data_IF_950848609588
#
_entry.id   IF_950848609588
#
_cell.length_a   1.000
_cell.length_b   1.000
_cell.length_c   1.000
_cell.angle_alpha   90.00
_cell.angle_beta   90.00
_cell.angle_gamma   90.00
#
_symmetry.space_group_name_H-M   'P 1'
#
loop_
_entity.id
_entity.type
_entity.pdbx_description
1 polymer ?
#
# COMPACT_ATOMS: atom_id res chain seq x y z
N UNK A 1 5.54 -2.52 -13.42
CA UNK A 1 4.70 -2.00 -11.87
C UNK A 1 4.56 -0.67 -12.17
N UNK A 2 3.11 -0.65 -11.62
CA UNK A 2 3.00 1.20 -11.25
C UNK A 2 3.04 1.44 -10.43
N UNK A 3 3.39 2.66 -9.64
CA UNK A 3 3.65 2.90 -8.44
C UNK A 3 3.47 4.16 -8.71
N UNK A 4 3.03 4.63 -7.48
CA UNK A 4 2.70 6.31 -7.18
C UNK A 4 3.44 6.71 -5.74
N UNK A 5 3.83 8.13 -5.94
CA UNK A 5 4.65 8.10 -4.56
C UNK A 5 3.73 9.14 -4.06
N UNK A 6 3.43 9.40 -3.16
CA UNK A 6 2.49 10.36 -1.78
C UNK A 6 3.48 10.89 -0.82
N UNK A 7 3.13 12.24 -0.31
CA UNK A 7 3.90 12.54 0.83
C UNK A 7 2.71 12.36 2.09
N UNK A 8 3.48 12.09 2.95
CA UNK A 8 3.42 11.71 4.68
C UNK A 8 3.91 12.38 5.19
N UNK A 9 2.94 13.69 6.42
CA UNK A 9 4.27 14.26 7.36
C UNK A 9 5.22 14.83 6.80
N UNK A 10 5.29 15.56 5.05
CA UNK A 10 6.13 15.84 4.76
C UNK A 10 7.53 14.93 4.05
N UNK A 11 7.14 13.36 4.71
CA UNK A 11 8.18 11.93 4.47
C UNK A 11 7.44 11.86 2.68
N UNK A 12 8.15 11.22 1.87
CA UNK A 12 8.07 10.46 0.33
C UNK A 12 7.93 9.09 0.99
N UNK A 13 6.93 8.88 0.40
CA UNK A 13 6.70 7.60 0.58
C UNK A 13 6.00 6.94 -1.13
N UNK A 14 6.77 5.76 -1.49
CA UNK A 14 6.48 5.19 -3.10
C UNK A 14 5.46 3.82 -2.35
N UNK A 15 4.45 3.79 -2.93
CA UNK A 15 3.35 3.03 -2.89
C UNK A 15 3.45 1.97 -4.08
N UNK A 16 3.76 0.93 -4.22
CA UNK A 16 3.99 0.23 -5.16
C UNK A 16 2.67 -1.10 -5.67
N UNK A 17 2.22 -0.80 -6.02
CA UNK A 17 1.30 -2.40 -6.62
C UNK A 17 2.11 -3.55 -7.18
N UNK A 18 1.25 -5.02 -6.56
CA UNK A 18 2.02 -5.67 -6.62
C UNK A 18 0.72 -6.28 -7.71
N UNK A 19 1.32 -6.84 -8.89
CA UNK A 19 0.62 -7.56 -10.08
C UNK A 19 0.24 -8.57 -9.54
N UNK A 20 -1.28 -8.52 -9.86
CA UNK A 20 -2.20 -10.11 -9.60
C UNK A 20 -2.06 -9.93 -8.05
N UNK A 21 -1.67 -9.69 -6.99
CA UNK A 21 -1.91 -10.24 -5.79
C UNK A 21 -2.83 -9.56 -5.16
N UNK A 22 -3.32 -8.30 -5.41
CA UNK A 22 -3.94 -7.33 -4.22
C UNK A 22 -2.98 -6.66 -3.58
N UNK A 23 -1.83 -6.86 -3.02
CA UNK A 23 -1.08 -5.70 -2.36
C UNK A 23 -0.40 -4.73 -2.39
N UNK A 24 -0.06 -3.60 -2.11
CA UNK A 24 0.50 -2.17 -2.16
C UNK A 24 1.80 -2.71 -1.42
N UNK A 25 3.03 -2.57 -1.91
CA UNK A 25 4.55 -2.08 -1.38
C UNK A 25 4.97 -0.92 -0.58
N UNK A 26 5.15 -0.08 0.13
CA UNK A 26 5.63 0.67 0.80
C UNK A 26 6.98 0.51 0.47
N UNK A 27 7.99 1.57 0.26
CA UNK A 27 9.06 1.89 0.37
C UNK A 27 8.67 3.36 0.92
N UNK A 28 9.77 3.29 2.06
CA UNK A 28 10.68 5.28 2.53
C UNK A 28 11.76 4.66 2.60
N UNK A 29 12.54 5.85 2.50
CA UNK A 29 13.93 6.08 2.00
C UNK A 29 14.68 5.59 3.50
N UNK A 30 15.42 4.83 3.36
CA UNK A 30 16.33 4.53 4.60
C UNK A 30 15.62 2.99 5.70
N UNK A 31 14.05 2.89 5.00
CA UNK A 31 13.50 1.59 6.08
C UNK A 31 13.03 0.36 4.98
N UNK A 32 12.94 -0.83 5.45
CA UNK A 32 12.88 -1.80 5.09
C UNK A 32 12.04 -1.66 3.94
N UNK A 33 11.55 -2.18 2.51
CA UNK A 33 9.99 -2.20 1.81
C UNK A 33 9.06 -2.88 2.73
N UNK A 34 7.62 -2.17 3.01
CA UNK A 34 6.87 -2.85 3.46
C UNK A 34 5.69 -3.42 2.75
N UNK A 35 5.21 -4.35 3.47
CA UNK A 35 4.05 -4.56 2.45
C UNK A 35 2.53 -4.35 3.45
N UNK A 36 1.72 -3.82 2.68
CA UNK A 36 1.15 -3.61 3.47
C UNK A 36 -0.32 -4.79 3.78
N UNK A 37 -0.44 -5.55 4.44
CA UNK A 37 -1.91 -6.45 4.29
C UNK A 37 -3.40 -5.80 3.81
N UNK A 38 -4.12 -6.59 3.50
CA UNK A 38 -5.27 -6.55 3.06
C UNK A 38 -6.56 -6.22 4.56
N UNK A 39 -5.74 -6.60 5.70
CA UNK A 39 -6.66 -6.57 6.78
C UNK A 39 -6.70 -5.20 7.55
N UNK A 40 -5.64 -4.43 6.87
CA UNK A 40 -6.19 -3.21 6.62
C UNK A 40 -5.30 -1.97 7.83
N UNK A 41 -4.50 -2.81 8.45
CA UNK A 41 -3.88 -2.53 9.74
C UNK A 41 -2.36 -3.07 9.71
N UNK A 42 -2.07 -3.87 9.44
CA UNK A 42 -0.42 -4.67 9.58
C UNK A 42 0.19 -4.27 8.28
N UNK A 43 1.45 -3.86 8.61
CA UNK A 43 2.70 -3.67 7.77
C UNK A 43 3.62 -5.18 8.23
N UNK A 44 3.74 -5.85 6.65
CA UNK A 44 4.85 -7.07 6.94
C UNK A 44 6.06 -6.78 6.56
N UNK A 45 7.56 -7.43 6.83
CA UNK A 45 8.68 -7.09 6.13
C UNK A 45 8.61 -7.67 4.70
N UNK A 46 8.38 -7.40 3.42
CA UNK A 46 8.34 -8.10 2.69
C UNK A 46 9.41 -9.15 1.94
N UNK A 47 10.62 -8.38 2.42
CA UNK A 47 12.12 -9.01 2.15
C UNK A 47 12.21 -9.69 3.76
N UNK A 48 10.86 -10.21 4.44
CA UNK A 48 11.65 -11.42 5.35
C UNK A 48 10.94 -13.04 4.85
N UNK A 49 11.98 -13.67 5.10
CA UNK A 49 11.62 -15.29 4.50
C UNK A 49 10.17 -15.78 5.05
N UNK A 50 9.78 -15.19 6.58
CA UNK A 50 8.67 -15.73 7.20
C UNK A 50 7.64 -14.40 7.34
N UNK A 51 7.87 -13.34 6.43
CA UNK A 51 6.38 -12.65 6.39
C UNK A 51 6.27 -11.83 7.85
N UNK A 52 7.50 -11.50 8.51
CA UNK A 52 7.27 -10.97 10.37
C UNK A 52 6.61 -9.44 9.68
N UNK A 53 5.28 -9.49 10.62
CA UNK A 53 4.79 -8.24 11.07
C UNK A 53 5.74 -7.13 11.18
N UNK A 54 5.89 -5.72 10.61
CA UNK A 54 6.81 -5.19 11.32
C UNK A 54 5.86 -4.10 12.42
N UNK A 55 6.19 -4.13 13.80
CA UNK A 55 5.35 -2.89 14.16
C UNK A 55 6.89 -1.96 14.23
N UNK A 56 6.60 -0.94 13.09
CA UNK A 56 7.40 0.66 12.80
C UNK A 56 7.01 1.21 13.71
N UNK A 57 8.11 1.78 14.76
CA UNK A 57 8.21 2.93 15.53
C UNK A 57 7.83 4.06 15.15
N UNK A 58 6.68 4.43 14.17
CA UNK A 58 6.52 5.56 13.42
C UNK A 58 5.82 6.16 14.42
N UNK A 59 5.69 8.03 14.59
CA UNK A 59 5.07 8.54 15.02
C UNK A 59 3.25 8.32 14.77
N UNK A 60 2.47 8.45 15.69
CA UNK A 60 0.91 8.12 15.73
C UNK A 60 0.36 9.29 14.26
N UNK A 61 0.79 10.17 14.61
CA UNK A 61 0.53 10.89 13.13
C UNK A 61 0.45 10.71 11.83
N UNK A 62 2.16 10.12 11.65
CA UNK A 62 2.41 9.62 10.61
C UNK A 62 1.71 8.29 10.08
N UNK A 63 1.58 7.46 11.25
CA UNK A 63 0.99 6.00 10.93
C UNK A 63 -0.73 6.46 10.23
N UNK A 64 -1.52 7.35 11.34
CA UNK A 64 -2.87 7.73 10.83
C UNK A 64 -2.99 8.31 8.81
N UNK A 65 -1.89 9.48 8.99
CA UNK A 65 -1.90 9.85 7.69
C UNK A 65 -2.28 8.55 6.70
N UNK A 66 -0.58 7.83 7.04
CA UNK A 66 -0.15 7.08 5.96
C UNK A 66 -1.27 6.01 6.06
N UNK A 67 -1.91 5.11 6.91
CA UNK A 67 -3.05 4.22 7.12
C UNK A 67 -4.66 4.94 5.89
N UNK A 68 -4.58 6.67 6.25
CA UNK A 68 -5.93 7.32 5.50
C UNK A 68 -5.69 6.82 3.76
N UNK A 69 -4.35 7.40 3.81
CA UNK A 69 -3.84 7.49 2.09
C UNK A 69 -3.79 6.04 1.59
N UNK A 70 -3.26 5.22 2.37
CA UNK A 70 -3.23 3.59 1.83
C UNK A 70 -4.33 3.13 1.45
N UNK A 71 -5.32 3.51 2.42
CA UNK A 71 -7.22 2.87 2.50
C UNK A 71 -7.49 3.71 0.94
N UNK A 72 -6.99 5.25 0.80
CA UNK A 72 -7.80 5.57 -0.37
C UNK A 72 -7.10 5.56 -1.22
N UNK A 73 -5.41 4.92 -1.65
CA UNK A 73 -5.71 4.34 -2.69
C UNK A 73 -5.78 2.95 -3.10
N UNK A 74 -5.89 2.26 -2.28
CA UNK A 74 -6.58 1.02 -2.54
C UNK A 74 -8.05 0.96 -2.77
N UNK A 75 -9.06 1.99 -2.22
CA UNK A 75 -10.19 2.10 -2.71
C UNK A 75 -10.22 2.42 -3.94
N UNK A 76 -9.29 3.32 -4.48
CA UNK A 76 -9.48 3.93 -6.01
C UNK A 76 -8.97 2.71 -6.95
N UNK A 77 -8.03 2.14 -6.56
CA UNK A 77 -7.53 0.87 -7.37
C UNK A 77 -8.85 -0.10 -7.66
N UNK A 78 -9.53 -0.79 -6.29
CA UNK A 78 -10.66 -1.37 -6.54
C UNK A 78 -11.60 -1.02 -7.27
N UNK A 79 -11.95 0.30 -7.01
CA UNK A 79 -13.12 1.38 -8.20
C UNK A 79 -12.68 1.12 -9.18
N UNK A 80 -11.23 0.82 -9.62
CA UNK A 80 -10.98 1.02 -11.34
C UNK A 80 -11.13 -0.77 -12.01
N UNK A 81 -10.43 -1.70 -11.14
CA UNK A 81 -10.42 -2.67 -11.39
C UNK A 81 -12.32 -3.58 -11.56
N UNK A 82 -13.08 -2.55 -10.79
CA UNK A 82 -14.38 -3.08 -10.66
C UNK A 82 -15.05 -2.37 -12.19
N UNK A 83 -14.58 -1.59 -12.77
CA UNK A 83 -14.79 -0.75 -13.62
C UNK A 83 -13.99 -1.40 -15.31
N UNK A 84 -13.10 -1.82 -14.93
CA UNK A 84 -12.97 -2.33 -16.14
C UNK A 84 -13.28 -3.76 -16.17
N UNK A 85 -13.74 -4.58 -15.32
CA UNK A 85 -14.34 -5.32 -14.88
C UNK A 85 -15.58 -5.40 -15.89
N UNK A 86 -16.62 -4.21 -15.16
CA UNK A 86 -18.12 -3.91 -16.23
C UNK A 86 -18.05 -3.69 -17.33
N UNK A 87 -16.93 -3.22 -18.29
CA UNK A 87 -16.53 -2.26 -19.10
C UNK A 87 -16.31 -3.59 -20.22
N UNK A 88 -15.65 -4.53 -19.75
CA UNK A 88 -15.56 -5.86 -20.48
C UNK A 88 -17.26 -7.15 -20.56
N UNK A 89 -17.59 -7.33 -19.42
CA UNK A 89 -18.73 -7.76 -19.34
C UNK A 89 -19.77 -7.11 -20.43
N UNK A 90 -20.18 -5.59 -20.79
CA UNK A 90 -20.65 -5.11 -21.53
C UNK A 90 -20.27 -5.07 -23.02
N UNK A 91 -19.21 -5.91 -23.25
CA UNK A 91 -18.94 -6.01 -24.79
C UNK A 91 -19.04 -7.68 -25.16
#
# INVERSE_FOLDING_TARGET
>A
MQYTTISVCGTAVRLTNVIGSGHTLLTIAGQPELMFNPDGQTFVNWNSEHGQTVQADWAPEFLDELLRQLGEHNARRLAQIQQWRQSIASQ
#
